data_IF_453529701095
#
_entry.id   IF_453529701095
#
_cell.length_a   1.000
_cell.length_b   1.000
_cell.length_c   1.000
_cell.angle_alpha   90.00
_cell.angle_beta   90.00
_cell.angle_gamma   90.00
#
_symmetry.space_group_name_H-M   'P 1'
#
loop_
_entity.id
_entity.type
_entity.pdbx_description
1 polymer ?
#
# COMPACT_ATOMS: atom_id res chain seq x y z
N UNK A 1 8.33 7.17 7.77
CA UNK A 1 7.18 6.30 8.31
C UNK A 1 6.16 5.95 7.33
N UNK A 2 6.00 4.31 6.86
CA UNK A 2 4.74 4.36 6.14
C UNK A 2 3.55 4.82 6.39
N UNK A 3 2.84 5.20 5.86
CA UNK A 3 1.20 5.93 6.30
C UNK A 3 0.32 4.96 5.94
N UNK A 4 0.37 4.80 4.78
CA UNK A 4 -0.68 4.00 3.85
C UNK A 4 0.20 2.98 3.26
N UNK A 5 -0.43 1.64 2.70
CA UNK A 5 0.17 0.51 2.11
C UNK A 5 -0.50 0.18 1.44
N UNK A 6 -0.12 -0.22 -0.21
CA UNK A 6 -1.01 -0.63 -0.91
C UNK A 6 -0.96 -2.04 -0.91
N UNK A 7 -1.89 -2.93 -1.13
CA UNK A 7 -2.08 -4.62 -1.53
C UNK A 7 -2.88 -4.90 -2.92
N UNK A 8 -1.74 -5.16 -3.44
CA UNK A 8 -2.25 -5.89 -4.62
C UNK A 8 -2.20 -7.47 -4.85
N UNK A 9 -3.92 -7.53 -5.00
CA UNK A 9 -4.78 -8.98 -5.00
C UNK A 9 -5.40 -9.32 -6.73
N UNK A 10 -5.51 -10.73 -6.61
CA UNK A 10 -6.14 -11.33 -7.66
C UNK A 10 -7.51 -10.45 -7.54
N UNK A 11 -8.48 -9.74 -6.53
CA UNK A 11 -9.43 -9.51 -6.53
C UNK A 11 -9.73 -8.06 -6.61
N UNK A 12 -8.60 -7.58 -6.62
CA UNK A 12 -8.78 -5.94 -6.69
C UNK A 12 -7.66 -5.04 -5.62
N UNK A 13 -7.09 -4.11 -5.64
CA UNK A 13 -6.45 -3.22 -5.27
C UNK A 13 -7.47 -3.18 -3.30
N UNK A 14 -6.15 -3.34 -2.38
CA UNK A 14 -6.67 -2.70 -1.37
C UNK A 14 -5.92 -1.77 -0.58
N UNK A 15 -6.11 -0.75 0.10
CA UNK A 15 -5.22 0.10 0.42
C UNK A 15 -5.59 -0.05 2.31
N UNK A 16 -4.79 -0.11 3.07
CA UNK A 16 -4.67 -0.33 4.39
C UNK A 16 -3.73 0.84 5.08
N UNK A 17 -4.59 1.30 5.78
CA UNK A 17 -3.73 2.64 7.37
C UNK A 17 -2.90 1.57 8.08
N UNK A 18 -1.74 2.20 8.08
CA UNK A 18 -0.83 1.98 9.31
C UNK A 18 -1.42 2.78 10.44
N UNK A 19 -1.78 2.23 11.53
CA UNK A 19 -2.43 2.83 12.46
C UNK A 19 -0.65 3.14 13.29
N UNK A 20 -0.85 4.73 14.35
CA UNK A 20 0.21 4.96 14.66
C UNK A 20 0.88 3.87 15.88
N UNK A 21 2.26 3.49 15.23
CA UNK A 21 2.83 2.95 16.18
C UNK A 21 4.15 3.74 17.16
N UNK A 22 3.71 3.84 18.19
CA UNK A 22 4.28 3.98 19.36
C UNK A 22 6.03 4.15 18.87
N UNK A 23 6.31 5.54 18.96
CA UNK A 23 7.82 5.95 17.38
C UNK A 23 9.05 5.37 18.23
N UNK A 24 9.26 4.67 19.70
CA UNK A 24 10.16 3.86 20.26
C UNK A 24 10.43 2.69 19.62
N UNK A 25 11.14 2.25 18.39
CA UNK A 25 11.41 0.84 17.94
C UNK A 25 10.64 0.44 17.11
N UNK A 26 9.80 0.91 16.14
CA UNK A 26 9.07 -0.19 15.50
C UNK A 26 9.98 -1.19 14.66
N UNK A 27 10.53 -2.26 15.29
CA UNK A 27 11.09 -3.10 14.69
C UNK A 27 10.71 -4.32 13.86
N UNK A 28 11.64 -4.70 12.60
CA UNK A 28 10.97 -5.55 12.05
C UNK A 28 10.04 -6.92 12.66
N UNK A 29 10.82 -7.16 13.76
CA UNK A 29 10.59 -8.42 14.70
C UNK A 29 8.84 -8.28 14.93
N UNK A 30 8.99 -7.04 15.41
CA UNK A 30 7.22 -6.93 16.10
C UNK A 30 6.62 -6.53 15.14
N UNK A 31 6.59 -6.46 13.88
CA UNK A 31 5.32 -6.24 12.63
C UNK A 31 5.32 -7.55 12.15
N UNK A 32 6.58 -8.46 12.51
CA UNK A 32 6.53 -10.06 12.05
C UNK A 32 5.81 -10.93 13.19
N UNK A 33 6.04 -10.70 14.52
CA UNK A 33 5.55 -11.43 15.72
C UNK A 33 3.94 -10.80 15.66
N UNK A 34 3.56 -9.76 15.25
CA UNK A 34 1.93 -9.10 14.98
C UNK A 34 1.72 -10.07 14.15
N UNK A 35 2.14 -9.98 12.96
CA UNK A 35 1.49 -10.66 11.99
C UNK A 35 0.97 -12.14 12.08
N UNK A 36 1.58 -12.73 13.40
CA UNK A 36 0.84 -14.20 13.41
C UNK A 36 -0.45 -14.19 14.70
N UNK A 37 -0.82 -12.79 15.17
CA UNK A 37 -1.54 -12.73 15.81
C UNK A 37 -2.60 -11.80 15.16
N UNK A 38 -4.16 -12.23 14.60
CA UNK A 38 -4.94 -11.32 14.01
C UNK A 38 -5.41 -10.12 15.24
N UNK A 39 -5.64 -10.22 16.31
CA UNK A 39 -5.58 -9.29 17.35
C UNK A 39 -4.86 -8.11 17.56
N UNK A 40 -3.83 -8.12 17.82
CA UNK A 40 -2.66 -7.88 17.42
C UNK A 40 -2.15 -6.85 15.80
N UNK A 41 -1.86 -7.55 14.95
CA UNK A 41 -1.82 -6.69 13.61
C UNK A 41 -2.97 -6.17 13.41
N UNK A 42 -4.54 -6.61 13.86
CA UNK A 42 -5.89 -5.66 13.66
C UNK A 42 -5.57 -4.01 14.55
N UNK A 43 -4.48 -3.97 15.72
CA UNK A 43 -4.21 -2.91 15.92
C UNK A 43 -3.40 -1.97 15.66
N UNK A 44 -2.21 -2.77 14.16
CA UNK A 44 -1.43 -2.05 13.57
C UNK A 44 -1.97 -1.55 12.60
N UNK A 45 -2.83 -2.42 11.75
CA UNK A 45 -3.01 -1.71 10.55
C UNK A 45 -4.57 -2.02 9.96
N UNK A 46 -5.21 -1.12 9.18
CA UNK A 46 -7.06 -0.75 9.11
C UNK A 46 -7.09 -0.64 7.69
N UNK A 47 -7.84 -2.09 7.38
CA UNK A 47 -8.48 -1.82 5.82
C UNK A 47 -9.17 -0.30 5.48
N UNK A 48 -8.69 0.66 4.71
CA UNK A 48 -9.26 1.78 4.35
C UNK A 48 -10.06 1.97 3.32
N UNK A 49 -9.53 1.15 2.29
CA UNK A 49 -10.31 1.08 0.93
C UNK A 49 -10.26 -0.37 0.45
N UNK A 50 -11.16 -0.61 -0.43
CA UNK A 50 -10.89 -1.73 -0.95
C UNK A 50 -11.43 -1.98 -3.01
N UNK A 51 -10.93 -1.46 -4.16
CA UNK A 51 -11.57 -1.54 -4.86
C UNK A 51 -11.22 -2.83 -6.11
N UNK A 52 -12.40 -3.59 -6.18
CA UNK A 52 -12.65 -4.83 -7.18
C UNK A 52 -12.42 -4.73 -8.18
N UNK A 53 -11.73 -5.83 -8.88
CA UNK A 53 -11.87 -5.62 -10.51
C UNK A 53 -13.26 -6.38 -11.11
N UNK A 54 -13.23 -5.43 -11.98
CA UNK A 54 -14.89 -5.46 -13.05
C UNK A 54 -14.74 -6.97 -13.68
N UNK A 55 -13.61 -7.55 -13.91
CA UNK A 55 -13.63 -8.84 -14.62
C UNK A 55 -12.18 -9.38 -14.49
N UNK A 56 -12.67 -10.60 -14.75
CA UNK A 56 -10.80 -11.94 -14.90
C UNK A 56 -10.18 -10.61 -15.84
N UNK A 57 -10.33 -10.22 -17.18
CA UNK A 57 -9.35 -9.76 -17.98
C UNK A 57 -9.20 -7.97 -17.62
N UNK A 58 -9.77 -7.46 -16.94
CA UNK A 58 -9.65 -6.19 -16.23
C UNK A 58 -8.93 -6.78 -15.15
N UNK A 59 -8.77 -7.75 -14.24
CA UNK A 59 -7.83 -8.24 -13.50
C UNK A 59 -6.01 -8.62 -13.77
N UNK A 60 -6.62 -9.27 -14.97
CA UNK A 60 -5.13 -9.62 -16.17
C UNK A 60 -4.52 -8.32 -16.75
N UNK A 61 -5.08 -7.71 -17.21
CA UNK A 61 -4.73 -6.19 -17.41
C UNK A 61 -3.66 -6.01 -15.80
N UNK A 62 -4.47 -5.41 -14.83
CA UNK A 62 -4.02 -4.60 -13.58
C UNK A 62 -2.59 -5.09 -13.53
N UNK A 63 -3.11 -6.27 -13.22
CA UNK A 63 -1.46 -7.21 -13.23
C UNK A 63 -0.56 -7.12 -13.85
N UNK A 64 -0.86 -7.30 -15.10
CA UNK A 64 0.33 -7.19 -16.21
C UNK A 64 0.99 -5.57 -15.81
N UNK A 65 0.20 -4.72 -15.53
CA UNK A 65 0.75 -3.12 -15.97
C UNK A 65 1.16 -3.47 -14.48
N UNK A 66 0.99 -3.97 -13.00
CA UNK A 66 2.11 -3.89 -12.10
C UNK A 66 2.93 -4.31 -11.89
N UNK A 67 3.26 -5.49 -12.60
CA UNK A 67 4.16 -6.31 -12.75
C UNK A 67 5.36 -5.29 -13.58
N UNK A 68 5.18 -4.56 -14.42
CA UNK A 68 5.83 -3.59 -15.68
C UNK A 68 5.94 -2.32 -14.96
N UNK A 69 5.39 -2.29 -13.69
CA UNK A 69 6.05 -1.10 -12.76
C UNK A 69 4.88 0.38 -13.31
N UNK A 70 3.71 -0.10 -14.14
CA UNK A 70 2.87 0.62 -14.95
C UNK A 70 1.61 1.51 -13.53
N UNK A 71 1.41 2.04 -13.47
CA UNK A 71 0.38 2.74 -12.70
C UNK A 71 -0.67 3.10 -13.74
N UNK A 72 -1.53 2.75 -13.82
CA UNK A 72 -2.78 2.79 -15.26
C UNK A 72 -3.63 3.61 -14.09
N UNK A 73 -4.56 3.55 -15.00
CA UNK A 73 -5.56 4.91 -15.07
C UNK A 73 -6.51 4.12 -13.61
N UNK A 74 -7.14 3.13 -13.58
CA UNK A 74 -7.92 2.30 -12.48
C UNK A 74 -6.97 2.70 -11.28
N UNK A 75 -5.92 2.26 -10.87
CA UNK A 75 -4.72 1.86 -9.78
C UNK A 75 -4.56 3.34 -9.36
N UNK A 76 -4.38 4.36 -10.33
CA UNK A 76 -4.47 6.01 -10.27
C UNK A 76 -5.69 6.81 -9.91
N UNK A 77 -6.64 6.45 -10.19
CA UNK A 77 -8.14 6.64 -9.61
C UNK A 77 -8.41 6.45 -8.04
N UNK A 78 -8.29 5.18 -7.83
CA UNK A 78 -8.12 4.65 -6.78
C UNK A 78 -7.38 5.27 -5.66
N UNK A 79 -6.06 5.33 -5.87
CA UNK A 79 -5.47 6.15 -5.19
C UNK A 79 -5.60 7.52 -4.62
N UNK A 80 -6.02 8.46 -5.85
CA UNK A 80 -6.34 10.06 -5.64
C UNK A 80 -7.73 9.99 -4.73
N UNK A 81 -8.70 9.46 -4.63
CA UNK A 81 -9.91 8.97 -3.96
C UNK A 81 -9.73 8.40 -2.83
N UNK A 82 -8.45 7.71 -2.13
CA UNK A 82 -8.53 7.55 -0.93
C UNK A 82 -7.44 8.11 -0.59
N UNK A 83 -6.56 8.41 -0.93
CA UNK A 83 -4.98 9.80 -0.18
C UNK A 83 -5.63 10.74 -0.47
N UNK A 84 -4.64 11.55 1.09
CA UNK A 84 -4.87 12.70 1.40
C UNK A 84 -4.20 13.33 0.16
N UNK A 85 -3.85 14.95 -0.89
CA UNK A 85 -3.84 15.15 -1.71
C UNK A 85 -2.32 15.30 -1.50
N UNK A 86 -1.41 15.04 -1.79
CA UNK A 86 0.35 15.53 -2.12
C UNK A 86 0.13 16.52 -1.30
N UNK A 87 1.03 17.37 -0.34
CA UNK A 87 1.59 18.53 -0.23
C UNK A 87 2.45 18.66 0.60
N UNK A 88 2.92 20.05 0.74
CA UNK A 88 3.50 20.50 1.94
C UNK A 88 3.14 20.25 3.47
N UNK A 89 2.02 20.22 3.80
CA UNK A 89 1.18 20.43 5.30
C UNK A 89 0.78 18.54 5.23
N UNK A 90 1.25 17.82 4.40
CA UNK A 90 0.72 16.20 4.51
C UNK A 90 1.88 15.40 3.65
N UNK A 91 2.68 15.20 4.12
CA UNK A 91 3.63 14.01 4.27
C UNK A 91 3.38 12.53 3.99
N UNK A 92 1.98 12.33 2.99
CA UNK A 92 1.70 11.01 3.26
C UNK A 92 2.84 9.94 2.49
N UNK A 93 3.36 9.28 2.97
CA UNK A 93 4.37 7.78 2.43
C UNK A 93 3.14 6.92 2.06
N UNK A 94 3.47 6.43 1.09
CA UNK A 94 2.68 5.46 0.51
C UNK A 94 3.87 4.25 0.31
N UNK A 95 3.33 2.86 1.24
CA UNK A 95 3.87 1.66 0.81
C UNK A 95 3.26 0.74 -0.27
N UNK A 96 4.64 1.01 -0.81
CA UNK A 96 4.49 -0.04 -2.47
C UNK A 96 5.39 -1.55 -2.58
N UNK A 97 4.82 -2.65 -2.57
CA UNK A 97 5.51 -3.60 -2.99
C UNK A 97 6.81 -3.61 -4.14
N UNK A 98 6.54 -3.23 -5.27
CA UNK A 98 7.34 -3.04 -6.30
C UNK A 98 8.01 -1.41 -6.25
N UNK A 99 9.23 -1.91 -6.89
CA UNK A 99 10.09 -0.30 -6.72
C UNK A 99 9.99 0.48 -8.36
N UNK A 100 9.63 -0.30 -9.09
CA UNK A 100 9.25 0.32 -10.51
C UNK A 100 7.96 0.92 -10.34
N UNK A 101 6.93 0.26 -9.72
CA UNK A 101 5.50 0.86 -9.03
C UNK A 101 5.72 2.43 -8.59
N UNK A 102 6.22 1.87 -7.58
CA UNK A 102 6.51 3.51 -6.47
C UNK A 102 6.96 4.85 -6.91
N UNK A 103 8.03 4.45 -8.56
CA UNK A 103 9.01 5.38 -9.30
C UNK A 103 7.62 5.88 -9.92
N UNK A 104 6.80 5.45 -10.37
CA UNK A 104 5.65 5.50 -12.03
C UNK A 104 4.49 6.17 -10.83
N UNK A 105 4.08 5.87 -9.53
CA UNK A 105 2.99 6.43 -8.26
C UNK A 105 3.96 8.15 -7.80
N UNK A 106 4.97 7.87 -7.58
CA UNK A 106 5.77 9.16 -7.42
C UNK A 106 5.74 10.03 -8.02
N UNK A 107 6.09 10.11 -9.55
CA UNK A 107 6.26 10.96 -10.50
C UNK A 107 4.58 11.17 -10.88
N UNK A 108 3.60 10.31 -10.95
CA UNK A 108 2.21 10.51 -11.67
C UNK A 108 1.41 11.09 -10.53
N UNK A 109 1.51 11.21 -9.28
CA UNK A 109 0.28 11.48 -8.11
C UNK A 109 1.35 12.69 -7.30
N UNK A 110 2.97 12.49 -7.36
CA UNK A 110 3.67 13.25 -6.40
C UNK A 110 3.75 12.46 -5.05
N UNK A 111 3.54 11.31 -4.84
CA UNK A 111 3.29 10.69 -3.33
C UNK A 111 4.73 10.56 -3.33
N UNK A 112 5.15 10.76 -1.99
CA UNK A 112 6.45 9.69 -1.45
C UNK A 112 6.56 8.29 -1.09
N UNK A 113 6.52 7.48 -1.75
CA UNK A 113 6.97 6.44 -1.71
C UNK A 113 7.77 5.24 -0.90
N UNK A 114 7.91 4.41 0.10
CA UNK A 114 8.69 3.15 0.21
C UNK A 114 8.71 1.64 -0.02
N UNK A 115 9.49 1.59 -0.18
CA UNK A 115 9.19 -0.20 -0.72
C UNK A 115 10.57 -0.91 -0.33
N UNK A 116 10.86 -0.72 1.26
CA UNK A 116 11.78 -1.09 1.94
C UNK A 116 11.36 -2.63 2.72
N UNK A 117 11.67 -2.99 3.21
CA UNK A 117 11.56 -4.25 3.81
C UNK A 117 10.18 -4.53 4.90
N UNK A 118 10.05 -3.24 5.55
CA UNK A 118 8.64 -3.06 6.45
C UNK A 118 7.82 -3.02 5.95
N UNK A 119 7.39 -2.59 4.31
CA UNK A 119 6.06 -2.54 3.93
C UNK A 119 5.86 -4.15 3.29
N UNK A 120 7.31 -4.74 2.89
CA UNK A 120 6.94 -6.45 2.60
C UNK A 120 6.11 -7.09 4.00
N UNK A 121 6.71 -7.07 4.79
CA UNK A 121 6.17 -7.39 5.95
C UNK A 121 4.96 -7.00 6.54
N UNK A 122 4.68 -5.71 6.30
CA UNK A 122 3.14 -5.12 6.63
C UNK A 122 2.53 -5.77 5.31
N UNK A 123 2.72 -6.27 3.91
CA UNK A 123 1.99 -6.55 2.96
C UNK A 123 1.66 -8.45 3.62
N UNK A 124 2.95 -9.12 4.15
CA UNK A 124 2.75 -10.37 4.46
C UNK A 124 1.91 -10.84 5.46
N UNK A 125 1.79 -9.71 6.71
CA UNK A 125 1.02 -9.76 7.70
C UNK A 125 -0.49 -9.70 7.38
N UNK A 126 -1.46 -9.33 5.57
CA UNK A 126 -2.42 -9.02 5.08
C UNK A 126 -2.59 -10.56 4.47
#
# INVERSE_FOLDING_TARGET
>A
MVNYFLYESSSGYALFERLESEEIGSKLADVCEAATDLTKFGKMVKLKSFAPFKSAAHALENMNDVSEGIMNDHLKAFLEMNLPKPGKKSKVVLGVTEKSLAGSIKDGLGYECDASEIVLDLVRGV
#
